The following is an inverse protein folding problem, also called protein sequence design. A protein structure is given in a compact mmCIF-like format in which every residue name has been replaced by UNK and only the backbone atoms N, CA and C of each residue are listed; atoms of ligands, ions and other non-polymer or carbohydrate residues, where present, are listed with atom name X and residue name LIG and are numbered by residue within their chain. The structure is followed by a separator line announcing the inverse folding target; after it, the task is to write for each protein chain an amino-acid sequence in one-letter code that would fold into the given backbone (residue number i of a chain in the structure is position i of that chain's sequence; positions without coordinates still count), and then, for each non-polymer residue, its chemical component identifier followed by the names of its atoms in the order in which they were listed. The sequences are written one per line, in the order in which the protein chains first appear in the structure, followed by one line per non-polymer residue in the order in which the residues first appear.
data_IF_428860026227
#
_entry.id   IF_428860026227
#
_cell.length_a   1.000
_cell.length_b   1.000
_cell.length_c   1.000
_cell.angle_alpha   90.00
_cell.angle_beta   90.00
_cell.angle_gamma   90.00
#
_symmetry.space_group_name_H-M   'P 1'
#
loop_
_entity.id
_entity.type
_entity.pdbx_description
1 polymer ?
#
# COMPACT_ATOMS: atom_id res chain seq x y z
N UNK A 1 6.60 1.34 -2.14
CA UNK A 1 5.59 2.91 -2.08
C UNK A 1 5.88 3.92 -1.20
N UNK A 2 6.22 3.19 0.04
CA UNK A 2 6.12 4.68 1.19
C UNK A 2 6.71 5.78 1.19
N UNK A 3 8.36 5.44 0.21
CA UNK A 3 8.99 6.55 0.50
C UNK A 3 8.71 7.68 -0.55
N UNK A 4 7.82 7.23 -1.38
CA UNK A 4 7.08 8.61 -2.35
C UNK A 4 6.24 9.01 -1.48
N UNK A 5 5.25 8.52 -0.34
CA UNK A 5 3.94 9.19 0.04
C UNK A 5 4.28 9.99 1.61
N UNK A 6 5.44 9.45 2.01
CA UNK A 6 5.91 9.86 3.33
C UNK A 6 6.83 10.60 3.40
N UNK A 7 7.77 10.27 2.67
CA UNK A 7 9.51 11.33 2.78
C UNK A 7 9.17 12.47 2.32
N UNK A 8 8.14 13.34 1.66
CA UNK A 8 7.84 14.50 1.19
C UNK A 8 8.00 15.64 2.38
N UNK A 9 6.68 14.75 2.90
CA UNK A 9 5.92 15.30 4.31
C UNK A 9 6.91 15.35 5.46
N UNK A 10 8.05 14.72 5.57
CA UNK A 10 8.89 14.42 7.04
C UNK A 10 10.08 15.00 6.12
N UNK A 11 10.68 14.98 4.99
CA UNK A 11 11.95 15.58 4.92
C UNK A 11 12.13 17.33 4.66
N UNK A 12 11.28 17.76 4.26
CA UNK A 12 10.94 19.40 3.77
C UNK A 12 11.01 19.47 5.25
N UNK A 13 10.49 19.32 6.38
CA UNK A 13 10.27 20.52 7.64
C UNK A 13 11.39 19.87 8.24
N UNK A 14 11.96 19.00 7.81
CA UNK A 14 13.22 18.35 8.39
C UNK A 14 14.69 18.95 8.13
N UNK A 15 14.71 19.18 6.80
CA UNK A 15 15.89 20.19 6.16
C UNK A 15 15.35 21.36 6.45
N UNK A 16 14.38 21.74 6.55
CA UNK A 16 13.99 23.67 7.10
C UNK A 16 14.59 23.64 8.62
N UNK A 17 14.38 22.68 9.26
CA UNK A 17 14.87 22.71 10.96
C UNK A 17 16.28 22.50 11.23
N UNK A 18 16.86 21.70 10.32
CA UNK A 18 18.39 21.31 10.64
C UNK A 18 19.29 21.08 8.74
N UNK A 19 19.10 22.56 8.36
CA UNK A 19 20.01 23.12 7.31
C UNK A 19 21.13 22.31 7.02
N UNK A 20 22.29 21.57 7.93
CA UNK A 20 23.38 21.38 8.25
C UNK A 20 23.26 19.95 7.48
N UNK A 21 22.23 18.95 7.84
CA UNK A 21 21.54 17.63 7.93
C UNK A 21 21.75 17.10 6.63
N UNK A 22 22.45 16.51 6.03
CA UNK A 22 21.89 15.97 4.73
C UNK A 22 21.57 14.12 4.95
N UNK A 23 20.68 13.32 4.36
CA UNK A 23 20.56 12.29 4.33
C UNK A 23 20.55 11.78 3.01
N UNK A 24 20.59 9.86 2.78
CA UNK A 24 20.46 9.23 1.92
C UNK A 24 19.13 8.75 1.88
N UNK A 25 18.28 7.96 1.11
CA UNK A 25 17.21 7.19 0.91
C UNK A 25 17.89 6.40 -0.15
N UNK A 26 17.23 5.03 0.67
CA UNK A 26 17.77 3.73 -0.42
C UNK A 26 16.27 2.70 -0.41
N UNK A 27 15.53 2.95 -1.22
CA UNK A 27 14.33 2.39 -1.70
C UNK A 27 15.59 0.35 -1.67
N UNK A 28 14.78 -0.60 -0.35
CA UNK A 28 14.93 -1.43 -0.42
C UNK A 28 13.73 -2.60 0.38
N UNK A 29 13.57 -3.82 -0.36
CA UNK A 29 12.94 -4.77 -0.16
C UNK A 29 13.56 -5.81 0.97
N UNK A 30 12.63 -6.49 1.82
CA UNK A 30 13.30 -7.94 2.56
C UNK A 30 13.54 -9.11 1.35
N UNK A 31 14.62 -9.56 1.81
CA UNK A 31 14.96 -9.72 3.52
C UNK A 31 16.19 -8.91 3.27
N UNK A 32 16.99 -8.35 2.28
CA UNK A 32 17.99 -7.36 2.15
C UNK A 32 17.67 -5.83 2.56
N UNK A 33 16.31 -5.56 3.40
CA UNK A 33 16.52 -4.07 4.32
C UNK A 33 16.76 -4.52 5.74
N UNK A 34 16.07 -6.03 6.18
CA UNK A 34 16.53 -6.64 7.41
C UNK A 34 17.69 -7.00 7.76
N UNK A 35 18.73 -7.54 6.77
CA UNK A 35 20.39 -7.45 6.51
C UNK A 35 21.05 -6.36 7.13
N UNK A 36 20.31 -5.32 5.98
CA UNK A 36 21.56 -4.01 6.18
C UNK A 36 21.12 -3.18 7.48
N UNK A 37 20.08 -2.94 8.13
CA UNK A 37 19.66 -2.60 9.58
C UNK A 37 20.49 -3.15 10.71
N UNK A 38 20.57 -4.78 10.59
CA UNK A 38 21.16 -5.87 11.22
C UNK A 38 22.84 -5.42 11.36
N UNK A 39 23.06 -5.05 10.58
CA UNK A 39 24.18 -4.77 10.03
C UNK A 39 25.02 -3.20 10.12
N UNK A 40 24.36 -2.45 10.92
CA UNK A 40 24.20 -1.00 10.96
C UNK A 40 24.66 0.01 9.84
N UNK A 41 24.29 -0.81 8.51
CA UNK A 41 24.17 0.10 7.28
C UNK A 41 23.37 1.24 7.30
N UNK A 42 22.31 1.59 7.80
CA UNK A 42 21.80 2.43 7.75
C UNK A 42 21.23 2.86 9.31
N UNK A 43 20.81 3.94 9.85
CA UNK A 43 20.46 4.50 11.14
C UNK A 43 19.15 4.00 11.29
N UNK A 44 17.88 4.50 9.96
CA UNK A 44 16.57 3.93 10.18
C UNK A 44 16.05 2.98 9.13
N UNK A 45 14.85 2.54 9.76
CA UNK A 45 14.49 1.73 8.37
C UNK A 45 13.02 1.63 8.71
N UNK A 46 11.88 1.63 7.50
CA UNK A 46 10.76 1.75 7.18
C UNK A 46 10.60 0.98 6.40
N UNK A 47 9.77 -0.31 7.43
CA UNK A 47 8.97 -1.39 6.95
C UNK A 47 7.42 -1.87 8.03
N UNK A 48 6.84 -3.01 6.70
CA UNK A 48 5.21 -3.29 7.28
C UNK A 48 5.79 -4.43 7.56
N UNK A 49 6.88 -5.13 7.73
CA UNK A 49 7.12 -6.60 7.89
C UNK A 49 6.96 -6.31 9.75
N UNK A 50 6.82 -7.32 9.98
CA UNK A 50 6.50 -7.60 11.74
C UNK A 50 7.59 -8.41 12.24
N UNK A 51 8.62 -8.20 11.69
CA UNK A 51 10.10 -9.11 12.37
C UNK A 51 10.85 -7.55 12.76
N UNK A 52 11.57 -7.67 13.65
CA UNK A 52 12.31 -7.06 14.04
C UNK A 52 14.21 -7.54 14.05
N UNK A 53 14.53 -6.67 13.07
CA UNK A 53 15.86 -7.28 12.76
C UNK A 53 16.86 -6.90 14.27
N UNK A 54 17.81 -8.01 14.33
CA UNK A 54 18.91 -8.07 15.60
C UNK A 54 19.66 -6.56 15.86
N UNK A 55 19.69 -6.44 17.13
CA UNK A 55 20.31 -4.75 17.24
C UNK A 55 19.37 -3.65 16.83
N UNK A 56 17.93 -4.43 16.74
CA UNK A 56 17.48 -2.70 16.32
C UNK A 56 15.93 -2.51 17.30
N UNK A 57 15.59 -1.96 17.29
CA UNK A 57 14.06 -1.38 18.01
C UNK A 57 13.34 -0.90 17.18
N UNK A 58 11.76 -1.63 16.88
CA UNK A 58 10.75 -1.34 16.53
C UNK A 58 9.82 -0.52 16.95
N UNK A 59 9.38 0.71 16.20
CA UNK A 59 8.29 1.22 16.90
C UNK A 59 7.50 1.63 15.51
N UNK A 60 5.84 1.09 15.40
CA UNK A 60 4.77 1.64 15.04
C UNK A 60 4.76 2.87 14.96
N UNK A 61 4.63 3.71 13.56
CA UNK A 61 4.74 4.48 13.03
C UNK A 61 3.30 5.13 12.82
N UNK A 62 2.39 4.03 11.71
CA UNK A 62 1.05 4.39 11.52
C UNK A 62 0.35 3.19 11.25
N UNK A 63 -0.78 3.08 11.64
CA UNK A 63 -1.63 1.80 11.16
C UNK A 63 -2.87 2.72 10.17
N UNK A 64 -3.26 1.60 9.02
CA UNK A 64 -3.83 2.34 8.18
C UNK A 64 -4.68 1.04 7.59
N UNK A 65 -5.95 1.25 7.73
CA UNK A 65 -7.08 0.33 6.79
C UNK A 65 -6.64 0.21 5.46
N UNK A 66 -6.54 -0.44 4.54
CA UNK A 66 -7.42 -0.91 3.32
C UNK A 66 -8.51 -0.33 2.52
N UNK A 67 -8.32 1.02 1.71
CA UNK A 67 -9.35 1.25 0.96
C UNK A 67 -9.75 0.80 -0.18
N UNK A 68 -11.26 0.42 -0.34
CA UNK A 68 -11.84 0.75 -1.67
C UNK A 68 -11.78 1.25 -2.65
N UNK A 69 -11.33 1.36 -3.76
CA UNK A 69 -11.43 2.15 -4.53
C UNK A 69 -12.72 2.21 -6.10
N UNK A 70 -13.48 2.49 -6.19
CA UNK A 70 -14.53 2.86 -6.79
C UNK A 70 -14.81 3.46 -8.08
N UNK A 71 -15.09 3.17 -8.85
CA UNK A 71 -15.39 4.59 -9.98
C UNK A 71 -16.35 5.50 -9.55
N UNK A 72 -16.68 6.52 -10.24
CA UNK A 72 -17.58 7.59 -10.24
C UNK A 72 -18.85 7.27 -10.24
N UNK A 73 -20.15 7.41 -9.34
CA UNK A 73 -21.20 6.32 -9.56
C UNK A 73 -21.81 5.18 -9.32
N UNK A 74 -20.38 4.19 -9.00
CA UNK A 74 -20.74 3.04 -8.59
C UNK A 74 -21.99 3.19 -8.01
N UNK A 75 -22.47 1.67 -7.28
CA UNK A 75 -23.84 1.67 -6.56
C UNK A 75 -23.05 1.78 -4.69
N UNK A 76 -22.12 0.78 -4.73
CA UNK A 76 -21.30 0.86 -3.11
C UNK A 76 -20.83 2.17 -2.42
N UNK A 77 -20.85 3.29 -3.47
CA UNK A 77 -20.69 4.46 -2.80
C UNK A 77 -21.60 4.83 -1.91
N UNK A 78 -23.24 4.73 -2.26
CA UNK A 78 -23.95 4.33 -0.67
C UNK A 78 -24.24 3.45 0.61
N UNK A 79 -23.00 2.87 0.36
CA UNK A 79 -22.79 1.85 1.27
C UNK A 79 -21.90 2.74 2.50
N UNK A 80 -22.17 2.91 3.93
CA UNK A 80 -21.47 3.19 4.64
C UNK A 80 -20.17 2.53 5.15
N UNK A 81 -20.50 0.60 4.81
CA UNK A 81 -19.47 0.23 5.12
C UNK A 81 -19.86 -0.81 4.00
N UNK A 82 -18.18 -1.47 3.15
CA UNK A 82 -18.29 -2.98 2.36
C UNK A 82 -17.84 -3.61 3.31
N UNK A 83 -18.47 -5.11 2.74
CA UNK A 83 -18.30 -6.32 3.61
C UNK A 83 -17.87 -7.29 2.00
N UNK A 84 -16.71 -8.33 2.22
CA UNK A 84 -16.18 -9.06 1.04
C UNK A 84 -17.46 -9.29 0.54
N UNK A 85 -18.24 -9.71 0.69
CA UNK A 85 -19.79 -10.42 -0.51
C UNK A 85 -19.77 -9.21 -1.46
N UNK A 86 -19.94 -7.80 -1.18
CA UNK A 86 -19.80 -6.73 -1.92
C UNK A 86 -19.13 -6.67 -3.38
N UNK A 87 -18.20 -7.63 -3.27
CA UNK A 87 -16.77 -7.70 -4.10
C UNK A 87 -17.52 -9.00 -4.95
N UNK A 88 -18.41 -9.45 -4.57
CA UNK A 88 -18.69 -11.25 -5.62
C UNK A 88 -19.52 -11.13 -6.91
N UNK A 89 -18.61 -11.47 -7.96
CA UNK A 89 -18.68 -11.34 -9.50
C UNK A 89 -18.55 -10.24 -9.58
N UNK A 90 -18.08 -8.97 -8.60
CA UNK A 90 -17.42 -7.79 -9.48
C UNK A 90 -16.22 -7.72 -10.21
N UNK A 91 -16.15 -7.31 -11.16
CA UNK A 91 -15.20 -6.99 -12.12
C UNK A 91 -13.81 -6.03 -11.32
N UNK A 92 -12.60 -7.19 -10.92
CA UNK A 92 -11.90 -6.61 -9.75
C UNK A 92 -10.35 -6.51 -10.41
N UNK A 93 -9.71 -5.06 -10.35
CA UNK A 93 -8.64 -4.81 -10.99
C UNK A 93 -7.65 -4.79 -9.81
N UNK A 94 -6.39 -5.56 -9.46
CA UNK A 94 -5.40 -5.99 -8.32
C UNK A 94 -4.04 -5.67 -8.77
N UNK A 95 -3.56 -6.06 -7.59
CA UNK A 95 -2.19 -5.78 -7.46
C UNK A 95 -1.67 -7.04 -7.83
N UNK A 96 -0.52 -7.40 -8.72
CA UNK A 96 0.66 -8.08 -8.97
C UNK A 96 -0.01 -9.82 -7.60
N UNK A 97 0.04 -10.82 -8.10
CA UNK A 97 0.20 -12.32 -7.24
C UNK A 97 1.11 -12.47 -6.24
N UNK A 98 2.17 -11.65 -6.31
CA UNK A 98 3.81 -11.17 -5.86
C UNK A 98 3.20 -10.80 -5.13
N UNK A 99 2.22 -9.79 -4.74
CA UNK A 99 2.31 -8.44 -3.83
C UNK A 99 1.36 -9.42 -2.46
N UNK A 100 2.09 -8.59 -0.98
CA UNK A 100 1.97 -9.00 -0.37
C UNK A 100 0.22 -8.63 0.42
N UNK A 101 -0.28 -7.35 0.05
CA UNK A 101 -1.72 -7.22 0.64
C UNK A 101 -2.25 -8.21 -0.42
N UNK A 102 -2.08 -8.39 -1.85
CA UNK A 102 -2.62 -9.21 -2.79
C UNK A 102 -2.58 -10.42 -2.36
N UNK A 103 -2.03 -11.16 -1.62
CA UNK A 103 -2.33 -12.82 -1.31
C UNK A 103 -2.92 -12.38 0.30
N UNK A 104 -2.97 -11.76 0.92
CA UNK A 104 -3.62 -11.51 2.06
C UNK A 104 -5.22 -11.50 1.80
N UNK A 105 -5.56 -10.44 0.44
CA UNK A 105 -6.52 -10.49 0.28
C UNK A 105 -7.51 -11.50 -0.14
N UNK A 106 -6.60 -11.83 -0.83
CA UNK A 106 -6.92 -13.61 -1.35
C UNK A 106 -7.49 -14.63 -1.00
N UNK A 107 -6.52 -14.67 -0.07
CA UNK A 107 -6.68 -15.31 1.15
C UNK A 107 -8.02 -15.40 1.90
N UNK A 108 -8.58 -14.28 2.29
CA UNK A 108 -9.97 -13.93 3.31
C UNK A 108 -11.16 -13.77 2.24
N UNK A 109 -10.71 -13.32 0.72
CA UNK A 109 -12.09 -14.17 -0.09
C UNK A 109 -12.19 -15.64 -0.24
N UNK A 110 -11.02 -16.19 -0.49
CA UNK A 110 -11.11 -17.52 -0.67
C UNK A 110 -11.87 -18.42 0.99
N UNK A 111 -11.45 -18.07 2.12
CA UNK A 111 -11.87 -17.94 3.32
C UNK A 111 -13.84 -17.57 3.32
N UNK A 112 -14.27 -16.88 2.62
CA UNK A 112 -15.38 -16.00 2.25
C UNK A 112 -16.13 -16.68 1.46
N UNK A 113 -15.66 -17.90 0.23
CA UNK A 113 -16.33 -18.19 -0.77
C UNK A 113 -16.50 -17.20 -1.63
N UNK A 114 -15.86 -15.84 -1.45
CA UNK A 114 -15.98 -15.02 -2.80
C UNK A 114 -14.90 -15.20 -3.96
N UNK A 115 -16.32 -14.81 -4.71
CA UNK A 115 -15.14 -15.10 -6.10
C UNK A 115 -15.36 -14.09 -6.92
N UNK A 116 -14.33 -13.30 -7.34
CA UNK A 116 -13.75 -11.87 -7.91
C UNK A 116 -14.03 -12.02 -9.05
N UNK A 117 -14.16 -11.62 -10.30
CA UNK A 117 -14.07 -11.74 -11.77
C UNK A 117 -12.65 -10.71 -12.03
N UNK A 118 -11.25 -11.13 -12.31
CA UNK A 118 -9.93 -10.79 -12.38
C UNK A 118 -10.13 -10.29 -13.62
N UNK A 119 -10.18 -9.15 -13.52
CA UNK A 119 -10.62 -8.20 -15.11
C UNK A 119 -8.94 -7.52 -15.62
N UNK A 120 -7.65 -6.82 -14.51
CA UNK A 120 -6.76 -6.45 -15.15
C UNK A 120 -5.72 -7.00 -13.34
N UNK A 121 -4.87 -7.00 -13.89
CA UNK A 121 -3.04 -7.56 -12.71
C UNK A 121 -2.24 -6.28 -12.77
N UNK A 122 -1.86 -5.77 -12.46
CA UNK A 122 -0.24 -4.50 -12.58
C UNK A 122 0.23 -4.82 -11.19
N UNK A 123 1.74 -4.11 -11.35
CA UNK A 123 2.36 -3.40 -10.12
C UNK A 123 2.53 -2.33 -9.37
N UNK A 124 1.65 -1.35 -10.21
CA UNK A 124 1.29 -0.25 -9.79
C UNK A 124 -0.23 -0.22 -8.99
N UNK A 125 -0.44 0.46 -7.96
CA UNK A 125 -1.27 0.90 -7.23
C UNK A 125 -1.77 2.29 -7.85
N UNK A 126 -0.73 3.36 -8.49
CA UNK A 126 -1.42 3.98 -9.50
C UNK A 126 -2.18 3.56 -10.84
N UNK A 127 -1.40 2.78 -11.78
CA UNK A 127 -2.03 2.51 -12.68
C UNK A 127 -3.68 1.84 -11.91
N UNK A 128 -3.86 0.97 -11.16
CA UNK A 128 -5.01 0.54 -10.44
C UNK A 128 -6.07 1.34 -10.51
N UNK A 129 -5.69 2.65 -9.23
CA UNK A 129 -6.67 3.83 -9.39
C UNK A 129 -7.14 4.63 -10.56
N UNK A 130 -6.06 4.31 -11.51
CA UNK A 130 -6.80 5.29 -13.38
C UNK A 130 -7.58 4.19 -13.52
N UNK A 131 -7.18 2.98 -13.51
CA UNK A 131 -8.15 1.89 -14.46
C UNK A 131 -9.67 1.76 -13.85
N UNK A 132 -9.50 2.06 -12.64
CA UNK A 132 -10.98 2.25 -11.60
C UNK A 132 -11.58 3.24 -11.81
N UNK A 133 -10.68 4.48 -12.05
CA UNK A 133 -11.56 5.97 -12.56
C UNK A 133 -11.78 6.13 -13.95
N UNK A 134 -11.38 4.82 -15.18
CA UNK A 134 -11.54 4.63 -16.01
C UNK A 134 -13.34 4.21 -16.62
N UNK A 135 -13.79 2.77 -15.56
CA UNK A 135 -14.60 2.25 -15.05
C UNK A 135 -14.16 0.41 -15.76
N UNK A 136 -12.76 0.65 -15.49
CA UNK A 136 -12.75 -1.03 -15.98
C UNK A 136 -12.55 -1.87 -14.99
N UNK A 137 -13.60 -1.67 -13.61
CA UNK A 137 -13.98 -2.06 -12.45
C UNK A 137 -13.47 -1.42 -10.89
N UNK A 138 -13.51 -1.98 -9.89
CA UNK A 138 -13.44 -1.99 -8.89
C UNK A 138 -11.87 -2.70 -8.35
N UNK A 139 -11.39 -1.93 -6.74
CA UNK A 139 -9.96 -2.59 -5.97
C UNK A 139 -10.20 -2.40 -4.80
N UNK A 140 -8.87 -2.44 -4.44
CA UNK A 140 -8.79 -2.39 -2.79
C UNK A 140 -7.29 -2.57 -2.59
N UNK A 141 -6.57 -0.95 -2.09
CA UNK A 141 -5.39 -0.78 -2.24
C UNK A 141 -5.08 0.01 -0.76
N UNK A 142 -3.74 -0.30 -0.37
CA UNK A 142 -3.79 0.85 0.64
C UNK A 142 -3.56 2.22 0.55
N UNK A 143 -4.28 3.15 1.62
CA UNK A 143 -4.56 4.58 1.29
C UNK A 143 -3.43 5.02 0.96
N UNK A 144 -1.94 5.00 1.44
CA UNK A 144 -0.45 5.45 1.01
C UNK A 144 -0.58 5.18 -0.10
N UNK A 145 -0.99 4.74 -1.01
CA UNK A 145 -0.49 4.59 -2.34
C UNK A 145 -1.60 5.86 -2.87
N UNK A 146 -2.36 6.42 -2.54
CA UNK A 146 -3.58 7.72 -3.23
C UNK A 146 -2.48 8.76 -3.91
N UNK A 147 -1.07 8.82 -3.63
CA UNK A 147 -0.82 10.02 -3.24
C UNK A 147 -0.49 10.27 -5.03
N UNK A 148 -1.21 11.74 -5.51
CA UNK A 148 -1.46 11.92 -6.68
C UNK A 148 -3.05 11.85 -7.55
N UNK A 149 -3.91 11.20 -6.74
CA UNK A 149 -5.08 11.81 -7.04
C UNK A 149 -6.22 12.76 -5.90
N UNK A 150 -5.64 13.85 -6.51
CA UNK A 150 -6.96 14.94 -6.05
C UNK A 150 -8.33 14.74 -6.73
N UNK A 151 -9.12 14.50 -5.94
CA UNK A 151 -10.81 14.65 -5.80
C UNK A 151 -11.14 15.62 -5.64
#
# INVERSE_FOLDING_TARGET
MFSQSLLPAVCKPFVDRYPEVSFSVIPQESPLLEEWLSAQRHDLGLTENTLTPAGTERMTLMTMNEVCVLPAGHPMLAKSTLTPQDFNAENFISLSSTDSYRQLLDALFHEQGIERRMVMETHSAASVCAMVKAGVGISIVNPADRVGLRQ
#
